data_IF_852707172598
#
_entry.id   IF_852707172598
#
_cell.length_a   1.000
_cell.length_b   1.000
_cell.length_c   1.000
_cell.angle_alpha   90.00
_cell.angle_beta   90.00
_cell.angle_gamma   90.00
#
_symmetry.space_group_name_H-M   'P 1'
#
loop_
_entity.id
_entity.type
_entity.pdbx_description
1 polymer ?
#
# COMPACT_ATOMS: atom_id res chain seq x y z
N UNK A 1 10.05 11.47 18.61
CA UNK A 1 10.53 10.50 17.52
C UNK A 1 9.70 8.95 17.84
N UNK A 2 9.45 9.36 16.38
CA UNK A 2 8.30 7.73 16.35
C UNK A 2 8.52 6.46 16.02
N UNK A 3 8.72 5.78 17.01
CA UNK A 3 9.21 4.10 16.70
C UNK A 3 8.70 3.28 15.80
N UNK A 4 9.54 2.80 14.98
CA UNK A 4 9.10 1.94 14.26
C UNK A 4 8.09 0.66 15.04
N UNK A 5 8.77 0.28 15.93
CA UNK A 5 7.77 -0.15 16.40
C UNK A 5 6.09 -0.11 16.78
N UNK A 6 6.03 1.05 17.06
CA UNK A 6 4.50 1.60 17.33
C UNK A 6 3.62 1.40 16.43
N UNK A 7 4.33 1.37 14.77
CA UNK A 7 3.56 1.06 13.83
C UNK A 7 3.38 -0.35 13.17
N UNK A 8 4.69 -1.27 13.78
CA UNK A 8 4.54 -2.75 13.52
C UNK A 8 3.21 -3.45 14.79
N UNK A 9 2.76 -2.46 15.54
CA UNK A 9 1.97 -3.15 16.56
C UNK A 9 1.00 -2.70 16.35
N UNK A 10 0.93 -1.30 15.47
CA UNK A 10 -0.85 -0.71 14.91
C UNK A 10 -1.23 -1.98 13.65
N UNK A 11 -0.21 -2.34 12.70
CA UNK A 11 -0.28 -3.39 11.86
C UNK A 11 -0.64 -5.40 11.74
N UNK A 12 -0.07 -5.40 13.36
CA UNK A 12 0.70 -6.40 13.49
C UNK A 12 -0.59 -7.68 13.97
N UNK A 13 -1.31 -7.09 14.67
CA UNK A 13 -2.39 -7.13 15.36
C UNK A 13 -3.77 -7.15 14.46
N UNK A 14 -4.21 -7.03 13.00
CA UNK A 14 -4.84 -6.52 12.29
C UNK A 14 -5.01 -7.74 11.12
N UNK A 15 -5.69 -8.57 11.55
CA UNK A 15 -5.99 -9.96 10.88
C UNK A 15 -6.00 -9.54 8.70
N UNK A 16 -7.07 -8.56 9.11
CA UNK A 16 -7.27 -7.80 7.67
C UNK A 16 -5.75 -7.45 6.65
N UNK A 17 -4.70 -6.86 7.77
CA UNK A 17 -3.27 -6.59 7.24
C UNK A 17 -2.29 -7.89 6.72
N UNK A 18 -2.60 -9.15 7.46
CA UNK A 18 -1.80 -10.04 7.74
C UNK A 18 -2.57 -10.92 6.19
N UNK A 19 -3.81 -10.64 6.20
CA UNK A 19 -4.53 -11.96 5.29
C UNK A 19 -4.20 -11.16 3.54
N UNK A 20 -4.09 -9.59 3.91
CA UNK A 20 -3.91 -8.74 2.43
C UNK A 20 -2.15 -9.31 2.27
N UNK A 21 -1.20 -9.01 3.10
CA UNK A 21 0.03 -9.17 2.90
C UNK A 21 0.73 -10.63 2.27
N UNK A 22 -0.27 -11.75 3.10
CA UNK A 22 -0.22 -13.01 2.67
C UNK A 22 -0.66 -13.20 1.19
N UNK A 23 -1.94 -12.91 0.93
CA UNK A 23 -2.52 -12.92 -0.36
C UNK A 23 -1.94 -12.17 -1.12
N UNK A 24 -1.16 -11.17 -1.06
CA UNK A 24 -0.39 -10.17 -2.37
C UNK A 24 0.85 -11.01 -2.34
N UNK A 25 1.90 -11.74 -1.09
CA UNK A 25 3.16 -12.77 -1.24
C UNK A 25 2.78 -13.69 -2.59
N UNK A 26 1.61 -14.61 -2.20
CA UNK A 26 1.20 -15.63 -3.12
C UNK A 26 1.41 -15.02 -4.81
N UNK A 27 0.97 -14.04 -4.63
CA UNK A 27 1.05 -13.44 -6.64
C UNK A 27 2.09 -13.42 -7.46
N UNK A 28 3.59 -13.25 -6.10
CA UNK A 28 4.95 -13.12 -6.57
C UNK A 28 5.57 -12.08 -7.37
N UNK A 29 4.24 -11.02 -7.39
CA UNK A 29 4.83 -9.76 -8.07
C UNK A 29 6.24 -9.08 -7.67
N UNK A 30 6.66 -8.58 -8.90
CA UNK A 30 7.90 -8.00 -8.61
C UNK A 30 7.70 -6.60 -7.92
N UNK A 31 8.38 -5.73 -6.64
CA UNK A 31 8.29 -4.59 -6.42
C UNK A 31 6.96 -4.35 -6.29
N UNK A 32 6.68 -5.24 -5.29
CA UNK A 32 5.23 -4.60 -4.95
C UNK A 32 4.88 -4.09 -3.04
N UNK A 33 4.00 -3.13 -3.04
CA UNK A 33 3.31 -2.82 -1.80
C UNK A 33 2.12 -2.43 -1.63
N UNK A 34 1.62 -2.78 -0.36
CA UNK A 34 0.24 -2.21 -0.35
C UNK A 34 0.46 -0.62 0.29
N UNK A 35 -0.34 0.35 -0.33
CA UNK A 35 -0.23 1.79 0.04
C UNK A 35 -1.80 1.87 0.65
N UNK A 36 -1.31 3.46 1.10
CA UNK A 36 -2.55 4.61 0.75
C UNK A 36 -3.92 4.08 1.94
N UNK A 37 -5.28 3.86 1.88
CA UNK A 37 -5.98 3.74 2.30
C UNK A 37 -6.12 3.14 3.94
N UNK A 38 -5.96 2.10 3.28
CA UNK A 38 -5.50 0.58 4.47
C UNK A 38 -4.73 1.09 5.77
N UNK A 39 -3.68 1.83 5.64
CA UNK A 39 -2.58 1.93 6.59
C UNK A 39 -2.81 3.53 7.53
N UNK A 40 -3.70 4.53 6.38
CA UNK A 40 -3.85 5.48 7.09
C UNK A 40 -5.04 5.59 8.06
N UNK A 41 -6.21 4.63 7.35
CA UNK A 41 -7.11 4.40 7.98
C UNK A 41 -7.15 3.46 9.41
N UNK A 42 -6.44 2.63 9.53
CA UNK A 42 -6.11 1.97 10.98
C UNK A 42 -5.25 3.03 11.60
N UNK A 43 -4.48 3.50 10.75
CA UNK A 43 -3.71 4.54 12.12
C UNK A 43 -4.07 5.48 12.67
N UNK A 44 -4.87 6.27 11.85
CA UNK A 44 -6.22 7.41 11.78
C UNK A 44 -6.97 7.18 13.14
N UNK A 45 -7.79 6.08 12.72
CA UNK A 45 -8.62 4.91 13.61
C UNK A 45 -8.38 4.82 14.71
N UNK A 46 -7.21 4.50 15.00
CA UNK A 46 -6.75 3.89 16.75
C UNK A 46 -6.58 5.32 17.38
N UNK A 47 -5.64 6.43 16.74
CA UNK A 47 -5.60 8.06 17.17
C UNK A 47 -7.00 8.26 17.58
N UNK A 48 -8.39 8.65 17.05
CA UNK A 48 -9.32 9.16 16.70
C UNK A 48 -10.26 8.23 17.70
N UNK A 49 -9.81 7.19 18.26
CA UNK A 49 -10.92 6.23 18.81
C UNK A 49 -11.63 6.15 17.97
N UNK A 50 -11.73 5.97 17.17
CA UNK A 50 -13.18 5.37 15.91
C UNK A 50 -12.65 3.82 14.83
N UNK A 51 -13.41 3.13 15.09
CA UNK A 51 -13.20 1.87 14.13
C UNK A 51 -13.81 2.42 12.64
N UNK A 52 -12.28 2.68 11.97
CA UNK A 52 -12.50 3.05 10.66
C UNK A 52 -12.27 1.48 9.79
N UNK A 53 -13.46 1.06 8.62
CA UNK A 53 -13.00 0.23 8.14
C UNK A 53 -12.55 0.58 6.71
N UNK A 54 -11.33 0.04 6.53
CA UNK A 54 -10.90 0.37 5.13
C UNK A 54 -11.90 0.03 3.89
N UNK A 55 -11.60 1.01 2.88
CA UNK A 55 -12.84 0.97 1.86
C UNK A 55 -12.28 0.49 0.66
N UNK A 56 -10.60 0.20 0.59
CA UNK A 56 -10.09 -0.69 -0.72
C UNK A 56 -8.89 -0.71 -0.05
N UNK A 57 -8.19 -1.96 -0.82
CA UNK A 57 -6.33 -2.21 -0.21
C UNK A 57 -5.93 -1.40 -1.62
N UNK A 58 -4.97 -0.67 -1.87
CA UNK A 58 -4.45 -0.38 -3.06
C UNK A 58 -2.98 -1.30 -2.64
N UNK A 59 -3.04 -2.26 -3.74
CA UNK A 59 -1.84 -3.03 -4.23
C UNK A 59 -1.31 -2.58 -5.31
N UNK A 60 0.44 -1.82 -5.19
CA UNK A 60 1.09 -1.49 -6.36
C UNK A 60 2.16 -1.95 -6.17
N UNK A 61 2.33 -2.19 -7.69
CA UNK A 61 3.38 -3.21 -7.93
C UNK A 61 4.07 -2.57 -9.07
N UNK A 62 5.63 -2.71 -9.70
CA UNK A 62 6.52 -2.12 -10.72
C UNK A 62 6.41 -3.50 -11.76
N UNK A 63 6.01 -3.50 -12.72
CA UNK A 63 6.62 -4.07 -14.14
C UNK A 63 6.54 -3.47 -15.40
N UNK A 64 7.63 -3.22 -15.58
CA UNK A 64 7.39 -3.03 -17.16
C UNK A 64 7.54 -3.50 -18.56
N UNK A 65 7.65 -4.99 -18.19
CA UNK A 65 7.54 -5.74 -19.24
C UNK A 65 5.58 -5.97 -19.68
N UNK A 66 5.04 -5.74 -18.93
CA UNK A 66 3.53 -6.06 -18.87
C UNK A 66 2.96 -4.40 -18.33
N UNK A 67 2.60 -3.89 -19.00
CA UNK A 67 1.97 -2.87 -18.91
C UNK A 67 0.24 -2.82 -18.92
N UNK A 68 -0.48 -3.70 -19.46
CA UNK A 68 -1.69 -3.93 -20.08
C UNK A 68 -2.78 -4.08 -18.62
N UNK A 69 -3.69 -3.07 -18.97
CA UNK A 69 -4.32 -2.57 -17.19
C UNK A 69 -5.37 -3.98 -17.32
N UNK A 70 -5.22 -5.04 -18.48
CA UNK A 70 -5.96 -6.61 -18.28
C UNK A 70 -5.34 -7.02 -17.28
N UNK A 71 -4.08 -7.21 -17.06
CA UNK A 71 -2.71 -7.74 -15.93
C UNK A 71 -3.76 -7.24 -14.67
N UNK A 72 -3.61 -5.84 -14.05
CA UNK A 72 -4.44 -5.54 -13.09
C UNK A 72 -5.80 -5.84 -12.77
N UNK A 73 -6.54 -6.07 -13.86
CA UNK A 73 -7.47 -6.68 -13.88
C UNK A 73 -8.18 -8.17 -13.27
N UNK A 74 -7.01 -8.86 -13.74
CA UNK A 74 -7.30 -10.68 -13.74
C UNK A 74 -6.35 -10.44 -11.95
N UNK A 75 -5.44 -9.82 -11.24
CA UNK A 75 -4.83 -9.68 -10.27
C UNK A 75 -5.63 -9.50 -9.61
N UNK A 76 -6.28 -8.17 -9.53
CA UNK A 76 -7.74 -7.97 -8.57
C UNK A 76 -8.89 -9.20 -8.64
N UNK A 77 -9.23 -9.88 -9.65
CA UNK A 77 -9.91 -11.00 -10.14
C UNK A 77 -9.61 -12.11 -9.12
N UNK A 78 -8.37 -12.21 -9.04
CA UNK A 78 -7.68 -13.18 -8.75
C UNK A 78 -7.80 -13.30 -6.96
N UNK A 79 -7.28 -12.45 -6.48
CA UNK A 79 -7.06 -11.92 -5.54
C UNK A 79 -8.25 -11.51 -4.16
N UNK A 80 -9.54 -11.24 -5.05
CA UNK A 80 -10.60 -11.07 -4.13
C UNK A 80 -11.38 -12.53 -4.27
N UNK A 81 -10.80 -13.63 -5.26
CA UNK A 81 -11.59 -14.98 -5.23
C UNK A 81 -10.92 -15.56 -3.79
N UNK A 82 -9.48 -15.21 -3.99
CA UNK A 82 -8.69 -15.90 -2.36
C UNK A 82 -9.08 -15.37 -1.23
N UNK A 83 -9.32 -14.55 -0.88
CA UNK A 83 -9.32 -13.33 -0.22
C UNK A 83 -10.89 -12.85 0.58
N UNK A 84 -11.32 -12.51 -0.43
CA UNK A 84 -12.78 -11.60 -0.39
C UNK A 84 -12.52 -10.49 -0.16
N UNK A 85 -11.25 -10.18 0.19
CA UNK A 85 -10.65 -8.43 0.49
C UNK A 85 -10.90 -7.42 -1.32
N UNK A 86 -10.89 -6.33 -0.60
CA UNK A 86 -11.15 -4.89 -1.95
C UNK A 86 -10.47 -4.73 -2.04
N UNK A 87 -9.18 -5.94 -2.83
CA UNK A 87 -8.16 -5.12 -3.30
C UNK A 87 -8.32 -4.14 -4.79
N UNK A 88 -7.46 -3.06 -4.64
CA UNK A 88 -7.60 -2.05 -5.75
C UNK A 88 -6.10 -2.54 -6.64
N UNK A 89 -5.45 -2.87 -7.71
CA UNK A 89 -4.43 -3.20 -8.36
C UNK A 89 -3.93 -2.08 -9.62
N UNK A 90 -2.90 -1.66 -9.07
CA UNK A 90 -1.88 -0.72 -9.98
C UNK A 90 -1.00 -0.58 -10.46
N UNK A 91 -0.46 -1.57 -11.56
CA UNK A 91 0.62 -1.12 -12.21
C UNK A 91 1.45 0.17 -12.27
N UNK A 92 2.50 0.57 -11.80
CA UNK A 92 3.04 1.47 -11.65
C UNK A 92 4.30 2.20 -12.87
N UNK A 93 4.44 1.03 -13.14
CA UNK A 93 4.75 1.20 -14.86
C UNK A 93 3.99 1.97 -15.54
N UNK A 94 2.95 1.77 -15.78
CA UNK A 94 1.74 2.64 -16.72
C UNK A 94 1.01 3.79 -16.11
N UNK A 95 0.87 3.41 -14.49
CA UNK A 95 0.70 5.42 -14.00
C UNK A 95 0.86 6.28 -14.12
N UNK A 96 2.22 6.76 -14.83
CA UNK A 96 3.09 7.93 -15.10
C UNK A 96 1.55 8.33 -16.13
N UNK A 97 1.53 7.79 -17.26
CA UNK A 97 1.01 7.90 -18.59
C UNK A 97 -0.71 8.70 -17.35
N UNK A 98 -1.46 8.31 -16.98
CA UNK A 98 -2.35 8.78 -16.42
C UNK A 98 -2.44 9.83 -15.23
N UNK A 99 -0.63 10.19 -14.48
CA UNK A 99 -0.59 11.32 -14.25
C UNK A 99 0.36 12.35 -14.52
N UNK A 100 0.07 12.23 -15.95
CA UNK A 100 0.62 12.99 -16.85
C UNK A 100 2.25 13.10 -16.22
N UNK A 101 3.05 12.21 -15.79
CA UNK A 101 4.18 12.56 -15.49
C UNK A 101 5.33 11.74 -16.00
N UNK A 102 6.29 11.61 -15.53
CA UNK A 102 7.90 10.91 -16.19
C UNK A 102 7.59 9.50 -16.05
N UNK A 103 8.14 8.80 -16.99
CA UNK A 103 8.08 7.20 -16.43
C UNK A 103 8.99 6.79 -15.27
N UNK A 104 7.71 6.02 -14.34
CA UNK A 104 8.47 5.78 -13.17
C UNK A 104 9.88 4.59 -13.13
N UNK A 105 10.36 4.33 -11.92
CA UNK A 105 11.96 3.41 -12.43
C UNK A 105 10.97 2.04 -11.24
N UNK A 106 10.00 2.47 -10.67
CA UNK A 106 10.35 1.34 -9.45
C UNK A 106 8.56 1.69 -8.85
N UNK A 107 8.23 1.19 -7.83
CA UNK A 107 6.78 1.62 -6.99
C UNK A 107 7.81 2.78 -5.81
N UNK A 108 9.02 2.68 -5.14
CA UNK A 108 9.62 3.98 -4.45
C UNK A 108 9.64 5.33 -5.43
N UNK A 109 9.69 5.02 -6.34
CA UNK A 109 9.80 6.22 -7.21
C UNK A 109 8.53 6.83 -7.68
N UNK A 110 7.58 5.65 -7.79
CA UNK A 110 6.47 6.14 -8.04
C UNK A 110 5.08 6.82 -7.05
N UNK A 111 5.64 6.11 -5.77
CA UNK A 111 5.57 6.94 -4.22
C UNK A 111 5.83 8.04 -3.81
N UNK A 112 7.37 8.32 -4.27
CA UNK A 112 7.84 10.12 -4.68
C UNK A 112 6.78 11.31 -5.39
N UNK A 113 5.68 10.83 -6.05
CA UNK A 113 4.87 11.34 -6.88
C UNK A 113 3.76 11.71 -6.12
N UNK A 114 3.22 10.64 -5.28
CA UNK A 114 1.67 10.89 -4.27
C UNK A 114 1.52 12.19 -3.71
N UNK A 115 0.15 12.69 -4.08
CA UNK A 115 0.05 13.48 -3.73
C UNK A 115 -0.10 14.17 -2.46
N UNK A 116 -0.37 13.21 -1.50
CA UNK A 116 0.19 13.37 0.18
C UNK A 116 1.32 12.26 0.73
N UNK A 117 1.59 13.28 1.78
CA UNK A 117 2.66 12.11 2.23
C UNK A 117 2.17 10.82 2.94
N UNK A 118 1.22 10.90 3.81
CA UNK A 118 0.23 9.44 4.20
C UNK A 118 0.20 8.50 3.06
N UNK A 119 -0.20 8.92 2.03
CA UNK A 119 0.00 7.87 1.09
C UNK A 119 0.83 7.37 0.30
N UNK A 120 2.03 7.68 0.78
CA UNK A 120 3.47 7.26 0.23
C UNK A 120 4.06 6.58 1.56
N UNK A 121 3.63 6.01 2.22
CA UNK A 121 3.50 5.00 3.28
C UNK A 121 3.16 3.58 2.12
N UNK A 122 4.59 2.86 2.71
CA UNK A 122 3.96 1.08 2.13
C UNK A 122 4.04 0.24 3.12
N UNK A 123 3.45 -0.70 3.15
CA UNK A 123 3.60 -2.16 3.65
C UNK A 123 3.72 -3.16 2.49
N UNK A 124 4.66 -4.27 2.71
CA UNK A 124 4.93 -5.03 2.11
C UNK A 124 5.83 -6.61 2.78
N UNK A 125 5.31 -7.52 2.25
CA UNK A 125 5.96 -9.09 2.71
C UNK A 125 7.80 -9.01 3.50
N UNK A 126 8.08 -10.10 4.12
CA UNK A 126 9.29 -10.90 3.93
C UNK A 126 9.25 -12.28 4.11
N UNK A 127 9.88 -12.56 3.64
CA UNK A 127 10.41 -13.86 3.87
C UNK A 127 9.85 -14.78 5.17
N UNK A 128 10.05 -14.15 6.40
CA UNK A 128 9.68 -14.46 7.44
C UNK A 128 8.50 -14.05 7.72
N UNK A 129 7.45 -13.40 7.19
CA UNK A 129 6.16 -13.21 7.19
C UNK A 129 5.63 -11.83 8.11
N UNK A 130 6.63 -11.19 8.64
CA UNK A 130 6.89 -10.07 9.30
C UNK A 130 6.60 -9.08 8.33
N UNK A 131 5.68 -7.98 8.46
CA UNK A 131 5.42 -6.85 7.59
C UNK A 131 6.77 -6.14 7.45
N UNK A 132 6.83 -5.56 6.28
CA UNK A 132 7.96 -4.42 6.02
C UNK A 132 7.16 -3.06 5.81
N UNK A 133 7.53 -2.37 6.92
CA UNK A 133 6.92 -1.03 6.25
C UNK A 133 8.06 0.02 5.95
N UNK A 134 7.76 0.66 5.35
CA UNK A 134 8.72 1.63 4.51
C UNK A 134 7.44 3.19 4.25
N UNK A 135 8.46 4.51 4.17
CA UNK A 135 7.69 5.27 4.23
C UNK A 135 8.58 6.51 2.99
N UNK A 136 8.42 7.13 2.35
CA UNK A 136 9.27 8.23 1.33
C UNK A 136 9.63 9.38 1.78
N UNK A 137 8.56 10.23 3.06
CA UNK A 137 8.55 11.40 3.53
C UNK A 137 8.60 11.61 5.23
N UNK A 138 8.64 10.10 5.41
CA UNK A 138 8.60 9.59 6.91
C UNK A 138 7.69 9.26 7.46
N UNK A 139 7.31 8.37 8.56
CA UNK A 139 6.16 8.13 9.73
C UNK A 139 5.36 9.14 10.14
N UNK A 140 5.27 10.42 10.60
CA UNK A 140 4.72 11.34 11.17
C UNK A 140 3.82 11.48 10.34
N UNK A 141 3.27 12.18 9.22
CA UNK A 141 2.16 11.42 8.56
C UNK A 141 0.96 10.55 9.48
N UNK A 142 1.02 9.16 9.89
CA UNK A 142 0.20 8.65 10.57
C UNK A 142 -0.22 8.60 11.82
N UNK A 143 0.61 9.96 12.17
CA UNK A 143 0.33 10.46 13.44
C UNK A 143 -0.09 12.11 14.06
N UNK A 144 -0.59 12.34 13.09
CA UNK A 144 -1.11 13.89 12.93
C UNK A 144 -2.39 13.69 11.56
N UNK A 145 -3.31 13.95 12.13
CA UNK A 145 -4.35 13.11 11.22
C UNK A 145 -5.01 14.44 10.18
N UNK A 146 -3.70 14.46 9.18
CA UNK A 146 -3.99 16.17 8.68
C UNK A 146 -3.53 15.22 7.16
N UNK A 147 -3.89 15.76 6.02
CA UNK A 147 -2.97 15.26 4.70
C UNK A 147 -2.05 16.58 4.64
N UNK A 148 -1.49 16.36 4.86
CA UNK A 148 -0.11 17.04 4.37
C UNK A 148 0.08 16.50 2.56
N UNK A 149 0.34 17.62 1.95
CA UNK A 149 0.65 17.41 0.13
C UNK A 149 2.43 17.46 0.52
N UNK A 150 2.63 16.86 -0.59
CA UNK A 150 4.47 16.39 -1.22
C UNK A 150 4.96 17.61 -1.98
#
# INVERSE_FOLDING_TARGET
MIRYCEIMELLDHQSMVQEAIDTSMSLSLPNWCIVGGLIRDLAWGRILGRSVMPRDIDLIYFDAADISPEKDWQIEGHLRKLSGLPFRVNNQARMHQFNSEASYTSVIDAMSKFPTTVSAIGISGSNDRAPLVFSIFGYGALFKPVFQIT
#
